data_IF_634380666155
#
_entry.id   IF_634380666155
#
_cell.length_a   1.000
_cell.length_b   1.000
_cell.length_c   1.000
_cell.angle_alpha   90.00
_cell.angle_beta   90.00
_cell.angle_gamma   90.00
#
_symmetry.space_group_name_H-M   'P 1'
#
loop_
_entity.id
_entity.type
_entity.pdbx_description
1 polymer ?
#
# COMPACT_ATOMS: atom_id res chain seq x y z
N UNK A 1 18.95 -13.63 5.64
CA UNK A 1 18.02 -13.68 5.02
C UNK A 1 17.14 -12.44 4.70
N UNK A 2 16.91 -11.62 4.02
CA UNK A 2 16.22 -10.44 3.93
C UNK A 2 14.90 -10.97 3.27
N UNK A 3 13.61 -9.77 3.84
CA UNK A 3 12.24 -10.62 3.37
C UNK A 3 11.96 -10.87 2.45
N UNK A 4 12.41 -10.29 0.96
CA UNK A 4 11.73 -10.77 -0.41
C UNK A 4 12.83 -11.95 0.25
N UNK A 5 13.67 -12.10 0.14
CA UNK A 5 14.54 -13.16 -0.23
C UNK A 5 13.39 -14.58 0.56
N UNK A 6 13.20 -14.38 1.80
CA UNK A 6 12.26 -15.23 2.34
C UNK A 6 11.80 -15.88 1.58
N UNK A 7 10.18 -15.16 1.18
CA UNK A 7 9.15 -15.04 0.51
C UNK A 7 9.27 -16.11 -1.01
N UNK A 8 10.48 -15.42 -2.01
CA UNK A 8 10.77 -15.81 -3.08
C UNK A 8 11.10 -17.65 -3.00
N UNK A 9 12.54 -17.75 -1.68
CA UNK A 9 13.18 -19.18 -1.69
C UNK A 9 12.03 -20.07 -0.75
N UNK A 10 11.45 -19.77 0.08
CA UNK A 10 10.00 -20.53 0.63
C UNK A 10 9.12 -20.98 -0.30
N UNK A 11 8.70 -20.60 -1.29
CA UNK A 11 7.69 -21.43 -2.22
C UNK A 11 8.43 -22.31 -3.35
N UNK A 12 10.06 -21.92 -3.24
CA UNK A 12 10.49 -22.77 -4.49
C UNK A 12 11.49 -23.95 -3.65
N UNK A 13 11.34 -24.10 -2.30
CA UNK A 13 12.00 -25.33 -1.33
C UNK A 13 10.72 -26.05 -1.34
N UNK A 14 9.75 -25.68 -0.76
CA UNK A 14 9.20 -26.46 0.61
C UNK A 14 7.39 -26.93 0.05
N UNK A 15 7.00 -26.46 -1.22
CA UNK A 15 6.11 -26.84 -1.53
C UNK A 15 4.60 -26.45 -1.12
N UNK A 16 5.04 -25.88 -0.17
CA UNK A 16 3.46 -25.24 0.85
C UNK A 16 4.23 -23.31 0.74
N UNK A 17 2.96 -22.64 0.66
CA UNK A 17 3.30 -21.35 1.21
C UNK A 17 4.39 -20.74 2.52
N UNK A 18 4.59 -19.62 2.29
CA UNK A 18 4.98 -18.86 3.64
C UNK A 18 4.89 -18.99 4.75
N UNK A 19 2.98 -18.83 4.52
CA UNK A 19 1.72 -18.18 5.54
C UNK A 19 1.39 -19.60 6.59
N UNK A 20 2.20 -21.29 5.53
CA UNK A 20 1.64 -22.26 6.45
C UNK A 20 0.49 -22.74 6.18
N UNK A 21 -0.74 -22.09 5.27
CA UNK A 21 -1.98 -22.66 4.83
C UNK A 21 -2.51 -23.40 4.11
N UNK A 22 -3.35 -24.51 3.89
CA UNK A 22 -3.99 -25.22 2.88
C UNK A 22 -4.28 -24.36 1.86
N UNK A 23 -4.74 -23.00 2.29
CA UNK A 23 -5.35 -22.21 1.08
C UNK A 23 -4.18 -21.66 0.27
N UNK A 24 -3.78 -22.51 -1.00
CA UNK A 24 -2.89 -21.75 -1.98
C UNK A 24 -3.01 -20.97 -2.48
N UNK A 25 -4.30 -20.53 -2.58
CA UNK A 25 -4.49 -18.92 -3.24
C UNK A 25 -4.28 -17.81 -2.10
N UNK A 26 -4.58 -17.91 -0.86
CA UNK A 26 -4.08 -16.97 0.18
C UNK A 26 -2.68 -16.66 0.69
N UNK A 27 -1.66 -18.31 0.46
CA UNK A 27 -0.80 -18.16 -0.21
C UNK A 27 0.13 -17.13 -0.93
N UNK A 28 -0.39 -17.45 -2.45
CA UNK A 28 0.04 -16.96 -3.41
C UNK A 28 -0.07 -15.20 -3.21
N UNK A 29 -1.10 -14.75 -2.39
CA UNK A 29 -1.83 -13.14 -2.38
C UNK A 29 -0.30 -12.57 -1.46
N UNK A 30 -0.24 -13.03 -0.23
CA UNK A 30 0.88 -12.81 0.59
C UNK A 30 2.16 -12.61 -0.48
N UNK A 31 2.33 -14.02 -0.89
CA UNK A 31 3.86 -14.12 -1.53
C UNK A 31 4.09 -12.68 -2.68
N UNK A 32 3.18 -12.82 -3.07
CA UNK A 32 3.36 -11.73 -4.77
C UNK A 32 3.92 -10.43 -4.15
N UNK A 33 3.35 -9.63 -3.50
CA UNK A 33 3.56 -8.34 -2.94
C UNK A 33 5.55 -8.29 -1.76
N UNK A 34 5.02 -9.42 -0.91
CA UNK A 34 6.33 -9.11 -0.15
C UNK A 34 7.60 -10.45 -0.71
N UNK A 35 7.51 -10.83 -1.69
CA UNK A 35 8.56 -11.04 -2.59
C UNK A 35 9.36 -10.06 -3.25
N UNK A 36 8.82 -9.02 -3.50
CA UNK A 36 8.93 -7.36 -4.23
C UNK A 36 9.70 -6.87 -3.25
N UNK A 37 11.41 -6.65 -3.96
CA UNK A 37 11.72 -5.31 -3.07
C UNK A 37 11.44 -4.54 -2.51
N UNK A 38 11.07 -3.40 -3.71
CA UNK A 38 10.33 -2.24 -3.58
C UNK A 38 9.26 -1.97 -3.07
N UNK A 39 8.39 -3.25 -2.48
CA UNK A 39 7.33 -3.59 -2.50
C UNK A 39 7.47 -3.04 -0.51
N UNK A 40 8.44 -4.06 0.15
CA UNK A 40 8.97 -4.22 1.20
C UNK A 40 9.31 -3.04 2.03
N UNK A 41 10.07 -2.93 1.01
CA UNK A 41 10.52 -1.00 0.88
C UNK A 41 9.71 0.04 1.10
N UNK A 42 8.97 -0.49 0.69
CA UNK A 42 7.87 0.86 0.88
C UNK A 42 7.31 0.30 2.08
N UNK A 43 6.87 -0.21 2.20
CA UNK A 43 5.78 -0.87 3.78
C UNK A 43 6.93 -0.13 5.28
N UNK A 44 8.00 -0.77 4.64
CA UNK A 44 9.30 0.05 6.00
C UNK A 44 9.39 1.15 6.30
N UNK A 45 9.15 2.01 4.35
CA UNK A 45 9.17 3.45 4.92
C UNK A 45 8.12 4.03 5.92
N UNK A 46 6.65 3.53 5.15
CA UNK A 46 5.38 3.67 5.39
C UNK A 46 5.46 3.74 7.07
N UNK A 47 5.92 2.22 7.74
CA UNK A 47 5.93 2.37 9.10
C UNK A 47 6.36 3.29 9.64
N UNK A 48 8.05 3.55 9.05
CA UNK A 48 8.89 4.75 9.68
C UNK A 48 8.28 5.94 9.60
N UNK A 49 7.53 6.51 8.70
CA UNK A 49 6.88 7.87 8.65
C UNK A 49 5.74 8.02 9.48
N UNK A 50 5.14 6.71 10.23
CA UNK A 50 4.17 7.06 11.38
C UNK A 50 4.83 6.85 12.91
N UNK A 51 5.70 6.81 12.77
CA UNK A 51 6.94 6.25 14.03
C UNK A 51 7.32 7.90 14.43
N UNK A 52 7.67 8.93 13.14
CA UNK A 52 8.14 10.53 13.85
C UNK A 52 7.09 11.36 14.27
N UNK A 53 7.51 11.98 15.24
CA UNK A 53 7.07 12.59 16.29
C UNK A 53 6.85 13.96 15.63
N UNK A 54 5.38 14.46 16.14
CA UNK A 54 4.42 15.86 15.22
C UNK A 54 5.14 17.12 15.46
N UNK A 55 6.17 17.02 16.75
CA UNK A 55 5.96 18.37 17.18
C UNK A 55 7.12 19.45 16.86
N UNK A 56 7.31 19.36 15.63
CA UNK A 56 7.99 20.50 14.42
C UNK A 56 7.17 20.36 13.23
N UNK A 57 7.15 21.73 12.08
CA UNK A 57 6.56 21.55 11.22
C UNK A 57 7.61 21.56 9.85
N UNK A 58 8.72 21.25 10.19
CA UNK A 58 9.97 21.42 9.50
C UNK A 58 9.94 19.31 9.48
N UNK A 59 9.43 18.93 10.45
CA UNK A 59 9.69 16.92 10.17
C UNK A 59 8.19 16.42 9.50
N UNK A 60 7.38 17.74 9.45
CA UNK A 60 5.75 17.72 8.68
C UNK A 60 6.38 17.11 7.35
N UNK A 61 7.33 17.84 6.62
CA UNK A 61 7.47 17.38 5.29
C UNK A 61 8.33 16.80 5.44
N UNK A 62 9.53 16.20 6.50
CA UNK A 62 10.06 14.88 6.11
C UNK A 62 9.26 13.89 5.76
N UNK A 63 8.33 13.56 6.48
CA UNK A 63 7.23 12.57 7.12
C UNK A 63 6.99 11.81 5.59
N UNK A 64 6.68 12.37 4.13
CA UNK A 64 5.83 11.87 3.14
C UNK A 64 4.60 12.00 3.04
N UNK A 65 3.90 12.43 4.40
CA UNK A 65 2.76 12.07 4.95
C UNK A 65 1.53 13.56 3.55
N UNK A 66 2.37 14.39 3.83
CA UNK A 66 2.04 15.82 3.26
C UNK A 66 1.17 15.53 1.70
N UNK A 67 2.31 14.20 0.68
CA UNK A 67 1.98 13.67 -0.29
C UNK A 67 0.56 12.57 -0.20
N UNK A 68 0.68 12.26 0.70
CA UNK A 68 -0.07 11.28 0.72
C UNK A 68 -1.71 11.50 1.51
N UNK A 69 -1.69 12.93 1.55
CA UNK A 69 -2.81 13.72 2.68
C UNK A 69 -3.61 13.94 1.36
N UNK A 70 -3.73 14.12 0.06
CA UNK A 70 -4.07 14.55 -1.45
C UNK A 70 -4.83 13.37 -2.00
N UNK A 71 -4.31 12.07 -1.46
CA UNK A 71 -5.00 10.71 -1.69
C UNK A 71 -6.27 10.00 -0.90
N UNK A 72 -5.95 10.92 0.42
CA UNK A 72 -6.74 10.72 1.51
C UNK A 72 -8.35 10.56 1.16
N UNK A 73 -8.76 11.61 0.50
CA UNK A 73 -10.25 11.97 -0.04
C UNK A 73 -10.31 12.05 -1.64
N UNK A 74 -11.67 11.40 -2.22
CA UNK A 74 -12.18 11.22 -3.38
C UNK A 74 -11.70 12.99 -4.08
N UNK A 75 -12.05 13.66 -3.48
CA UNK A 75 -11.97 15.57 -3.61
C UNK A 75 -10.31 15.72 -3.31
N UNK A 76 -9.67 15.38 -2.76
CA UNK A 76 -8.23 15.78 -2.20
C UNK A 76 -7.08 16.09 -3.97
N UNK A 77 -7.59 15.12 -4.94
CA UNK A 77 -6.78 15.05 -6.31
C UNK A 77 -8.04 15.50 -7.24
N UNK A 78 -7.61 16.20 -8.26
CA UNK A 78 -8.33 16.42 -9.35
C UNK A 78 -8.64 15.34 -10.13
N UNK A 79 -7.53 14.00 -10.43
CA UNK A 79 -6.95 13.06 -10.97
C UNK A 79 -7.97 12.03 -10.73
N UNK A 80 -8.41 12.44 -9.55
CA UNK A 80 -9.48 11.34 -9.12
C UNK A 80 -11.15 11.50 -9.51
N UNK A 81 -11.03 12.69 -10.11
CA UNK A 81 -11.92 12.73 -10.70
C UNK A 81 -12.18 12.29 -12.27
N UNK A 82 -10.66 12.40 -12.73
CA UNK A 82 -11.00 11.82 -14.01
C UNK A 82 -11.16 10.64 -14.59
N UNK A 83 -10.71 10.06 -13.50
CA UNK A 83 -10.29 8.20 -13.54
C UNK A 83 -11.44 7.54 -12.45
N UNK A 84 -12.65 8.54 -11.62
CA UNK A 84 -13.33 6.92 -11.48
C UNK A 84 -14.54 8.27 -10.85
N UNK A 85 -14.65 9.05 -12.28
CA UNK A 85 -16.26 9.92 -12.04
C UNK A 85 -16.99 8.56 -12.85
N UNK A 86 -18.33 8.95 -12.28
CA UNK A 86 -19.56 7.64 -13.17
C UNK A 86 -20.09 8.55 -14.41
N UNK A 87 -20.10 7.84 -15.42
CA UNK A 87 -20.92 8.09 -16.32
C UNK A 87 -21.93 8.94 -15.92
N UNK A 88 -22.68 9.72 -17.17
CA UNK A 88 -23.84 10.22 -17.23
C UNK A 88 -23.88 11.20 -15.68
N UNK A 89 -23.10 11.63 -15.07
CA UNK A 89 -22.88 12.89 -14.38
C UNK A 89 -23.82 12.04 -12.78
N UNK A 90 -23.95 10.92 -12.98
CA UNK A 90 -24.35 9.93 -11.65
C UNK A 90 -23.39 10.60 -9.94
N UNK A 91 -22.45 11.22 -10.47
CA UNK A 91 -21.74 11.72 -9.21
C UNK A 91 -22.44 12.96 -8.41
N UNK A 92 -23.46 13.40 -9.01
CA UNK A 92 -24.48 14.29 -8.51
C UNK A 92 -25.28 13.72 -7.49
N UNK A 93 -25.73 12.37 -7.77
CA UNK A 93 -26.77 11.21 -6.90
C UNK A 93 -25.96 10.62 -6.00
N UNK A 94 -24.69 10.00 -6.58
CA UNK A 94 -23.66 9.62 -5.56
C UNK A 94 -22.62 10.11 -4.90
N UNK A 95 -22.33 10.68 -4.01
CA UNK A 95 -21.42 12.00 -3.72
C UNK A 95 -20.41 11.05 -3.36
N UNK A 96 -19.34 11.44 -3.50
CA UNK A 96 -17.90 10.88 -3.30
C UNK A 96 -17.65 11.52 -1.74
N UNK A 97 -17.87 11.33 -0.73
CA UNK A 97 -18.46 11.98 0.42
C UNK A 97 -16.49 11.52 1.49
#
# INVERSE_FOLDING_TARGET
MSIPQYFNEYTAIKGYGPVHTSARWFNDMVNVPFSSEPFVASVVAFFLDNTLHKKDSSIRKDRGKHWWDKFRSFKGDTRSEEFYSLPFNLNKYFPSV
#
